data_IF_758329029564
#
_entry.id   IF_758329029564
#
_cell.length_a   1.000
_cell.length_b   1.000
_cell.length_c   1.000
_cell.angle_alpha   90.00
_cell.angle_beta   90.00
_cell.angle_gamma   90.00
#
_symmetry.space_group_name_H-M   'P 1'
#
loop_
_entity.id
_entity.type
_entity.pdbx_description
1 polymer ?
#
# COMPACT_ATOMS: atom_id res chain seq x y z
N UNK A 1 18.32 -10.00 -3.34
CA UNK A 1 18.42 -8.78 -2.26
C UNK A 1 18.64 -7.54 -3.00
N UNK A 2 17.73 -7.11 -3.01
CA UNK A 2 17.00 -5.17 -3.27
C UNK A 2 18.21 -4.42 -2.71
N UNK A 3 18.49 -3.88 -2.78
CA UNK A 3 19.50 -3.17 -1.55
C UNK A 3 18.60 -2.17 -1.29
N UNK A 4 17.82 -1.66 -0.08
CA UNK A 4 17.32 -0.46 0.60
C UNK A 4 18.14 0.36 0.72
N UNK A 5 18.67 0.88 0.14
CA UNK A 5 19.55 1.90 -0.13
C UNK A 5 18.45 3.33 -0.26
N UNK A 6 17.87 4.11 0.73
CA UNK A 6 17.70 5.03 0.80
C UNK A 6 16.43 5.86 0.84
N UNK A 7 15.73 5.18 1.79
CA UNK A 7 14.18 5.46 1.55
C UNK A 7 13.80 7.36 2.05
N UNK A 8 14.41 8.15 2.46
CA UNK A 8 14.35 9.58 2.69
C UNK A 8 14.94 10.61 2.02
N UNK A 9 15.44 10.60 0.48
CA UNK A 9 16.14 11.12 0.21
C UNK A 9 15.54 11.62 -1.22
N UNK A 10 14.61 10.54 -1.86
CA UNK A 10 14.14 10.36 -3.44
C UNK A 10 12.79 11.49 -3.62
N UNK A 11 13.82 12.65 -4.19
CA UNK A 11 12.69 14.16 -4.62
C UNK A 11 12.31 13.82 -6.13
N UNK A 12 12.47 12.89 -6.65
CA UNK A 12 11.54 12.79 -8.18
C UNK A 12 11.55 11.23 -8.35
N UNK A 13 10.49 10.63 -9.08
CA UNK A 13 9.87 9.39 -9.72
C UNK A 13 9.47 9.36 -11.02
N UNK A 14 10.43 9.12 -11.99
CA UNK A 14 9.40 8.82 -13.06
C UNK A 14 9.74 7.38 -13.72
N UNK A 15 8.62 7.11 -14.37
CA UNK A 15 8.66 5.38 -15.33
C UNK A 15 9.09 6.68 -17.12
N UNK A 16 9.66 5.24 -17.60
CA UNK A 16 9.75 5.65 -19.09
C UNK A 16 8.73 5.25 -20.00
N UNK A 17 8.88 5.73 -20.76
CA UNK A 17 7.62 5.60 -21.89
C UNK A 17 7.16 3.97 -21.96
N UNK A 18 7.45 3.21 -21.99
CA UNK A 18 8.09 1.56 -22.33
C UNK A 18 7.19 0.95 -20.96
N UNK A 19 7.57 1.48 -20.00
CA UNK A 19 7.03 1.04 -18.41
C UNK A 19 8.58 -0.26 -17.79
N UNK A 20 9.35 0.10 -18.55
CA UNK A 20 10.34 -1.46 -17.91
C UNK A 20 11.15 -0.38 -17.26
N UNK A 21 11.51 0.76 -17.27
CA UNK A 21 12.55 1.39 -16.22
C UNK A 21 11.66 2.27 -15.34
N UNK A 22 12.44 2.53 -13.91
CA UNK A 22 11.83 3.51 -12.94
C UNK A 22 13.16 4.55 -12.42
N UNK A 23 13.15 5.63 -12.72
CA UNK A 23 14.63 6.41 -12.43
C UNK A 23 14.04 7.50 -11.32
N UNK A 24 14.84 6.95 -9.80
CA UNK A 24 14.69 8.18 -8.95
C UNK A 24 15.51 9.24 -8.64
N UNK A 25 15.83 10.29 -8.97
CA UNK A 25 16.50 11.61 -8.42
C UNK A 25 16.67 11.41 -6.86
N UNK A 26 18.08 11.68 -6.28
CA UNK A 26 17.95 11.92 -5.04
C UNK A 26 18.35 13.53 -4.75
N UNK A 27 18.06 14.22 -3.55
CA UNK A 27 17.84 15.60 -2.88
C UNK A 27 19.29 15.84 -2.72
N UNK A 28 20.51 14.42 -2.00
CA UNK A 28 21.46 15.27 -1.40
C UNK A 28 22.51 14.86 -2.38
N UNK A 29 22.45 13.98 -3.19
CA UNK A 29 23.11 13.89 -4.39
C UNK A 29 22.81 13.80 -5.04
N UNK A 30 23.37 14.43 -6.72
CA UNK A 30 23.55 14.80 -8.02
C UNK A 30 23.62 13.31 -8.74
N UNK A 31 22.89 11.96 -8.41
CA UNK A 31 22.57 10.81 -8.80
C UNK A 31 21.29 10.67 -9.47
N UNK A 32 21.18 9.71 -10.25
CA UNK A 32 19.71 9.56 -10.76
C UNK A 32 20.35 8.02 -10.84
N UNK A 33 19.25 7.11 -10.13
CA UNK A 33 19.51 5.54 -10.18
C UNK A 33 17.97 5.44 -11.15
N UNK A 34 18.62 4.44 -12.10
CA UNK A 34 18.03 3.78 -13.14
C UNK A 34 17.22 2.37 -12.09
N UNK A 35 16.39 2.09 -12.42
CA UNK A 35 15.36 0.68 -12.10
C UNK A 35 14.90 0.11 -13.16
N UNK A 36 15.58 -1.04 -13.43
CA UNK A 36 15.18 -2.10 -13.78
C UNK A 36 13.93 -2.69 -13.63
N UNK A 37 12.69 -2.89 -13.95
CA UNK A 37 11.45 -3.45 -13.52
C UNK A 37 10.84 -4.60 -14.60
N UNK A 38 10.25 -5.41 -14.85
CA UNK A 38 9.52 -6.45 -15.48
C UNK A 38 7.84 -6.64 -15.35
N UNK A 39 7.00 -5.94 -15.44
CA UNK A 39 5.82 -5.68 -15.38
C UNK A 39 5.38 -7.24 -15.21
N UNK A 40 5.68 -7.95 -16.15
CA UNK A 40 4.81 -9.60 -16.73
C UNK A 40 5.65 -10.66 -15.53
N UNK A 41 6.32 -10.15 -15.03
CA UNK A 41 6.91 -10.60 -13.83
C UNK A 41 6.01 -10.45 -12.53
N UNK A 42 5.76 -9.11 -12.14
CA UNK A 42 4.85 -8.88 -11.22
C UNK A 42 3.46 -9.60 -11.01
N UNK A 43 3.17 -9.49 -12.81
CA UNK A 43 1.76 -10.13 -13.10
C UNK A 43 1.79 -11.68 -12.61
N UNK A 44 2.75 -12.16 -13.25
CA UNK A 44 2.91 -13.52 -13.26
C UNK A 44 2.91 -13.99 -11.61
N UNK A 45 3.47 -13.31 -10.48
CA UNK A 45 3.63 -13.39 -9.37
C UNK A 45 2.09 -13.02 -8.29
N UNK A 46 1.58 -11.94 -8.81
CA UNK A 46 0.02 -11.78 -8.90
C UNK A 46 -0.48 -12.68 -8.97
N UNK A 47 -0.63 -13.77 -10.59
CA UNK A 47 -1.28 -14.98 -10.74
C UNK A 47 -1.12 -16.43 -10.05
N UNK A 48 0.02 -16.29 -9.65
CA UNK A 48 0.68 -17.31 -9.08
C UNK A 48 0.88 -17.67 -7.70
N UNK A 49 0.56 -16.41 -6.77
CA UNK A 49 0.31 -16.58 -5.74
C UNK A 49 -0.53 -17.11 -4.55
N UNK A 50 -1.80 -17.76 -5.53
CA UNK A 50 -3.40 -17.82 -4.77
C UNK A 50 -4.22 -17.10 -4.83
N UNK A 51 -5.68 -17.02 -4.56
CA UNK A 51 -6.93 -16.33 -4.70
C UNK A 51 -6.82 -15.42 -3.97
N UNK A 52 -7.23 -14.38 -4.71
CA UNK A 52 -7.15 -12.65 -4.27
C UNK A 52 -5.73 -12.72 -3.28
N UNK A 53 -6.05 -11.65 -1.83
CA UNK A 53 -5.13 -10.87 -1.74
C UNK A 53 -4.26 -12.36 -0.69
N UNK A 54 -4.37 -13.43 -0.55
CA UNK A 54 -3.66 -14.69 0.53
C UNK A 54 -2.43 -14.30 -0.47
N UNK A 55 -1.87 -14.13 -1.51
CA UNK A 55 -0.16 -13.33 -2.37
C UNK A 55 0.42 -12.85 -1.53
N UNK A 56 -0.30 -11.33 -1.73
CA UNK A 56 0.20 -10.29 -0.67
C UNK A 56 0.26 -10.03 0.66
N UNK A 57 -0.21 -10.95 1.49
CA UNK A 57 0.09 -11.03 3.07
C UNK A 57 1.29 -10.93 3.42
N UNK A 58 2.01 -12.02 2.15
CA UNK A 58 3.92 -12.17 2.61
C UNK A 58 4.66 -11.14 2.42
N UNK A 59 3.93 -9.90 1.72
CA UNK A 59 4.69 -8.63 1.84
C UNK A 59 4.48 -8.04 3.28
N UNK A 60 3.71 -7.73 3.63
CA UNK A 60 3.32 -7.51 5.03
C UNK A 60 4.34 -8.25 6.21
N UNK A 61 5.28 -7.43 7.09
CA UNK A 61 5.64 -7.70 8.21
C UNK A 61 4.95 -8.96 9.19
N UNK A 62 5.55 -9.67 9.44
CA UNK A 62 4.29 -10.25 10.43
C UNK A 62 3.16 -11.50 9.06
N UNK A 63 3.10 -11.01 7.95
CA UNK A 63 2.10 -11.80 7.16
C UNK A 63 1.21 -11.72 7.78
N UNK A 64 -0.21 -12.84 7.62
CA UNK A 64 -1.79 -12.63 8.02
C UNK A 64 -1.52 -12.30 9.35
N UNK A 65 -0.91 -12.81 10.42
CA UNK A 65 -1.21 -12.69 11.95
C UNK A 65 -0.24 -11.72 11.97
N UNK A 66 0.61 -10.52 11.45
CA UNK A 66 1.53 -9.95 12.03
C UNK A 66 0.06 -8.74 12.36
N UNK A 67 1.21 -7.80 13.20
CA UNK A 67 0.52 -6.90 14.04
C UNK A 67 -0.09 -5.83 13.03
N UNK A 68 0.88 -5.44 11.92
CA UNK A 68 0.06 -4.73 10.58
C UNK A 68 -1.00 -4.87 10.21
N UNK A 69 -1.50 -6.70 9.69
CA UNK A 69 -2.58 -7.09 9.02
C UNK A 69 -3.69 -6.67 10.78
N UNK A 70 -3.29 -7.03 11.39
CA UNK A 70 -4.44 -6.78 12.75
C UNK A 70 -5.07 -5.37 12.43
N UNK A 71 -4.15 -4.14 12.87
CA UNK A 71 -3.93 -3.00 12.82
C UNK A 71 -5.24 -2.23 11.48
N UNK A 72 -4.64 -2.77 10.28
CA UNK A 72 -5.04 -2.55 9.15
C UNK A 72 -7.00 -2.77 9.06
N UNK A 73 -7.35 -4.09 9.58
CA UNK A 73 -8.33 -4.53 9.85
C UNK A 73 -9.20 -3.61 11.06
N UNK A 74 -8.90 -3.61 12.29
CA UNK A 74 -8.90 -2.43 12.89
C UNK A 74 -9.67 -1.31 12.55
N UNK A 75 -8.90 -0.19 11.76
CA UNK A 75 -8.39 0.46 11.25
C UNK A 75 -10.04 0.61 10.22
N UNK A 76 -9.65 -0.74 9.39
CA UNK A 76 -10.88 -0.59 8.36
C UNK A 76 -12.40 -0.66 8.90
N UNK A 77 -12.12 -1.16 10.14
CA UNK A 77 -13.65 -1.34 10.85
C UNK A 77 -14.45 -0.29 11.78
N UNK A 78 -13.16 0.30 12.31
CA UNK A 78 -13.20 1.93 12.46
C UNK A 78 -13.94 2.66 11.48
N UNK A 79 -13.21 2.93 10.19
CA UNK A 79 -13.65 3.42 9.02
C UNK A 79 -15.13 3.65 8.65
N UNK A 80 -15.83 2.07 9.11
CA UNK A 80 -16.93 1.76 8.36
C UNK A 80 -18.12 2.24 9.65
N UNK A 81 -17.72 2.30 10.85
CA UNK A 81 -18.34 2.65 12.51
C UNK A 81 -18.65 4.49 12.01
N UNK A 82 -17.64 4.93 11.34
CA UNK A 82 -17.25 6.67 11.59
C UNK A 82 -18.07 6.80 9.97
N UNK A 83 -18.27 6.11 8.89
CA UNK A 83 -18.98 6.13 7.66
C UNK A 83 -20.99 5.87 8.12
N UNK A 84 -21.03 5.10 8.91
CA UNK A 84 -22.42 4.42 9.41
C UNK A 84 -22.88 5.56 11.07
N UNK A 85 -22.69 6.82 10.83
CA UNK A 85 -22.79 7.54 12.00
C UNK A 85 -21.80 6.29 13.58
N UNK A 86 -21.24 6.72 14.42
CA UNK A 86 -20.81 5.95 15.51
C UNK A 86 -21.68 6.15 16.57
N UNK A 87 -22.57 7.47 16.29
CA UNK A 87 -23.53 7.49 17.56
C UNK A 87 -25.17 6.54 17.30
N UNK A 88 -24.76 6.44 16.03
CA UNK A 88 -26.29 5.45 15.59
C UNK A 88 -26.88 4.47 16.71
N UNK A 89 -27.99 3.91 16.90
CA UNK A 89 -28.45 2.93 17.56
C UNK A 89 -28.79 1.86 17.23
N UNK A 90 -28.77 1.81 15.79
CA UNK A 90 -29.55 0.65 14.99
C UNK A 90 -28.62 -0.46 14.79
N UNK A 91 -28.58 -1.48 14.07
CA UNK A 91 -28.16 -2.37 13.54
C UNK A 91 -26.86 -2.09 12.39
N UNK A 92 -26.09 -2.29 12.93
CA UNK A 92 -24.95 -1.79 11.94
C UNK A 92 -24.60 -2.80 10.96
N UNK A 93 -24.20 -2.38 9.86
CA UNK A 93 -24.26 -3.23 8.75
C UNK A 93 -22.55 -3.80 8.44
N UNK A 94 -22.02 -4.78 8.75
CA UNK A 94 -20.19 -5.01 8.81
C UNK A 94 -20.32 -5.72 7.34
N UNK A 95 -19.59 -4.57 6.04
CA UNK A 95 -19.75 -5.55 4.91
C UNK A 95 -18.07 -5.51 4.90
N UNK A 96 -17.76 -6.46 3.69
CA UNK A 96 -16.39 -6.19 3.37
C UNK A 96 -15.86 -5.20 2.78
N UNK A 97 -16.22 -3.93 2.52
CA UNK A 97 -16.42 -2.91 1.71
C UNK A 97 -15.93 -1.38 2.33
N UNK A 98 -15.20 -0.50 1.97
CA UNK A 98 -15.23 0.62 2.25
C UNK A 98 -15.61 1.31 1.03
N UNK A 99 -15.93 2.80 1.36
CA UNK A 99 -15.52 3.60 0.11
C UNK A 99 -14.65 3.93 -0.46
N UNK A 100 -13.84 4.40 -1.57
CA UNK A 100 -12.30 4.48 -2.09
C UNK A 100 -11.97 5.57 -1.34
N UNK A 101 -13.16 6.46 -0.77
CA UNK A 101 -12.85 7.96 -0.37
C UNK A 101 -12.09 8.07 1.27
N UNK A 102 -12.71 7.02 2.02
CA UNK A 102 -11.93 6.29 3.25
C UNK A 102 -10.64 6.07 2.77
N UNK A 103 -10.03 5.59 2.07
CA UNK A 103 -8.33 5.10 2.22
C UNK A 103 -7.37 5.89 2.63
N UNK A 104 -7.46 7.02 2.21
CA UNK A 104 -6.53 8.08 2.41
C UNK A 104 -6.53 7.83 4.38
N UNK A 105 -7.74 8.11 5.04
CA UNK A 105 -7.69 7.96 6.30
C UNK A 105 -7.02 6.88 6.77
N UNK A 106 -7.49 5.73 6.55
CA UNK A 106 -6.80 4.32 6.81
C UNK A 106 -5.77 4.37 6.82
N UNK A 107 -4.98 4.81 5.67
CA UNK A 107 -3.37 4.62 4.85
C UNK A 107 -3.13 6.28 5.96
N UNK A 108 -3.53 6.74 6.25
CA UNK A 108 -3.02 7.81 7.23
C UNK A 108 -2.87 7.64 8.86
N UNK A 109 -3.70 6.52 9.07
CA UNK A 109 -3.92 5.94 10.67
C UNK A 109 -2.57 4.83 10.80
N UNK A 110 -2.38 4.36 9.98
CA UNK A 110 -1.60 3.39 9.77
C UNK A 110 0.09 4.50 9.34
N UNK A 111 0.19 5.60 9.57
CA UNK A 111 1.61 6.41 9.28
C UNK A 111 1.83 6.74 7.54
N UNK A 112 0.90 6.02 6.91
CA UNK A 112 1.28 6.54 5.30
C UNK A 112 0.22 7.89 4.36
N UNK A 113 0.99 8.51 4.03
CA UNK A 113 0.46 9.50 3.51
C UNK A 113 0.66 9.70 2.23
N UNK A 114 -0.55 9.21 1.80
CA UNK A 114 -0.79 9.10 0.13
C UNK A 114 -1.07 10.67 -0.65
N UNK A 115 0.52 10.70 -1.18
CA UNK A 115 0.72 12.09 -1.22
C UNK A 115 -0.33 13.30 -1.86
N UNK A 116 0.15 14.23 -1.22
CA UNK A 116 -0.69 15.46 -2.04
C UNK A 116 0.73 15.79 -3.34
#
# INVERSE_FOLDING_TARGET
MASTAYRNHVRDVRASYDGRYLFTSGRLHNIVHMLRFNPHILQAQAQLGGKDLISFNKLLEGGREGEIFKEMKDLFYYSQLRFQDINRYDRREVTPKIPLSKIPFVMRALGYYPTE
#
